data_IF_578859133312
#
_entry.id   IF_578859133312
#
_cell.length_a   1.000
_cell.length_b   1.000
_cell.length_c   1.000
_cell.angle_alpha   90.00
_cell.angle_beta   90.00
_cell.angle_gamma   90.00
#
_symmetry.space_group_name_H-M   'P 1'
#
loop_
_entity.id
_entity.type
_entity.pdbx_description
1 polymer ?
#
# COMPACT_ATOMS: atom_id res chain seq x y z
N UNK A 1 38.30 -40.18 -26.52
CA UNK A 1 38.52 -40.35 -27.43
C UNK A 1 36.74 -39.59 -28.26
N UNK A 2 37.21 -37.66 -28.60
CA UNK A 2 37.95 -37.15 -29.37
C UNK A 2 38.92 -36.22 -29.25
N UNK A 3 40.14 -35.82 -29.73
CA UNK A 3 40.74 -34.73 -29.48
C UNK A 3 40.13 -33.65 -30.69
N UNK A 4 40.53 -32.25 -30.36
CA UNK A 4 40.68 -31.64 -31.40
C UNK A 4 40.60 -29.89 -30.95
N UNK A 5 41.64 -29.38 -30.73
CA UNK A 5 42.72 -28.20 -31.28
C UNK A 5 41.64 -26.77 -31.64
N UNK A 6 41.87 -25.90 -30.92
CA UNK A 6 41.79 -24.36 -31.38
C UNK A 6 41.68 -24.29 -32.96
N UNK A 7 41.25 -22.75 -33.31
CA UNK A 7 41.59 -21.82 -33.95
C UNK A 7 40.72 -20.57 -33.37
N UNK A 8 41.36 -19.72 -33.08
CA UNK A 8 41.38 -17.80 -33.44
C UNK A 8 40.89 -17.69 -34.95
N UNK A 9 40.43 -16.87 -35.09
CA UNK A 9 40.77 -16.56 -36.61
C UNK A 9 39.68 -14.84 -36.46
N UNK A 10 40.16 -13.84 -36.17
CA UNK A 10 39.95 -12.54 -36.23
C UNK A 10 39.48 -12.49 -37.89
N UNK A 11 38.80 -11.96 -38.25
CA UNK A 11 38.40 -11.22 -39.84
C UNK A 11 37.75 -9.70 -39.27
N UNK A 12 38.49 -8.70 -39.23
CA UNK A 12 38.41 -7.31 -39.17
C UNK A 12 37.77 -7.44 -40.74
N UNK A 13 36.43 -6.29 -41.07
CA UNK A 13 36.26 -6.08 -42.41
C UNK A 13 35.49 -4.49 -41.98
N UNK A 14 36.50 -4.09 -41.92
CA UNK A 14 36.65 -2.39 -42.06
C UNK A 14 35.70 -1.98 -43.14
N UNK A 15 34.90 -1.33 -43.37
CA UNK A 15 34.03 -0.91 -44.76
C UNK A 15 33.66 0.30 -44.75
N UNK A 16 34.59 1.13 -45.23
CA UNK A 16 34.62 2.72 -45.10
C UNK A 16 34.36 3.67 -46.26
N UNK A 17 33.17 3.77 -46.26
CA UNK A 17 32.53 4.35 -47.40
C UNK A 17 32.92 5.88 -46.65
N UNK A 18 33.29 6.61 -47.30
CA UNK A 18 33.49 8.15 -46.86
C UNK A 18 32.72 9.01 -48.19
N UNK A 19 32.14 9.62 -47.53
CA UNK A 19 31.87 11.34 -48.40
C UNK A 19 30.22 10.94 -49.19
N UNK A 20 29.15 11.50 -49.20
CA UNK A 20 28.84 13.15 -48.68
C UNK A 20 27.86 13.93 -47.90
N UNK A 21 28.24 14.54 -46.81
CA UNK A 21 27.30 15.48 -46.90
C UNK A 21 25.87 15.44 -45.79
N UNK A 22 26.38 15.67 -44.65
CA UNK A 22 25.66 16.05 -43.47
C UNK A 22 26.14 16.08 -41.93
N UNK A 23 26.66 17.22 -41.28
CA UNK A 23 27.45 17.06 -40.28
C UNK A 23 25.97 16.56 -39.06
N UNK A 24 25.59 15.83 -38.80
CA UNK A 24 25.24 15.19 -37.92
C UNK A 24 25.82 14.78 -36.24
N UNK A 25 25.30 15.36 -35.05
CA UNK A 25 26.76 14.94 -34.04
C UNK A 25 26.36 13.43 -33.49
N UNK A 26 27.56 12.65 -33.20
CA UNK A 26 27.43 11.54 -32.53
C UNK A 26 26.25 11.85 -31.20
N UNK A 27 25.32 10.61 -31.58
CA UNK A 27 23.73 10.43 -30.41
C UNK A 27 24.62 9.96 -29.43
N UNK A 28 24.70 11.18 -27.95
CA UNK A 28 25.00 10.84 -27.04
C UNK A 28 24.44 9.62 -26.01
N UNK A 29 25.74 8.82 -25.41
CA UNK A 29 25.16 7.02 -25.22
C UNK A 29 24.25 7.64 -23.93
N UNK A 30 23.39 6.73 -24.04
CA UNK A 30 22.12 6.58 -23.03
C UNK A 30 22.83 5.88 -21.85
N UNK A 31 23.16 6.99 -21.16
CA UNK A 31 23.31 7.03 -19.83
C UNK A 31 21.71 7.67 -19.19
N UNK A 32 21.05 6.48 -18.54
CA UNK A 32 19.93 6.65 -17.82
C UNK A 32 18.56 6.51 -18.20
N UNK A 33 18.76 4.76 -18.35
CA UNK A 33 17.20 3.84 -17.36
C UNK A 33 17.32 4.39 -16.32
N UNK A 34 17.46 5.73 -15.34
CA UNK A 34 16.76 6.06 -14.42
C UNK A 34 15.01 6.57 -15.59
N UNK A 35 14.39 5.99 -15.51
CA UNK A 35 13.20 5.76 -16.02
C UNK A 35 12.50 6.62 -14.84
N UNK A 36 11.90 8.20 -15.48
CA UNK A 36 11.47 9.47 -15.17
C UNK A 36 10.02 8.30 -13.89
N UNK A 37 10.38 8.43 -12.39
CA UNK A 37 8.91 8.04 -11.65
C UNK A 37 8.06 9.28 -11.97
N UNK A 38 7.28 8.74 -13.61
CA UNK A 38 6.06 9.55 -13.67
C UNK A 38 5.36 9.67 -13.04
N UNK A 39 5.31 11.06 -11.47
CA UNK A 39 4.20 11.47 -10.76
C UNK A 39 3.53 10.74 -11.15
N UNK A 40 2.60 10.03 -10.07
CA UNK A 40 1.00 9.70 -10.54
C UNK A 40 0.40 10.93 -10.21
N UNK A 41 -0.56 10.83 -11.69
CA UNK A 41 -1.34 12.08 -11.79
C UNK A 41 -2.65 12.11 -11.10
N UNK A 42 -3.41 12.73 -10.55
CA UNK A 42 -4.31 12.22 -9.77
C UNK A 42 -5.18 12.07 -10.80
N UNK A 43 -6.15 11.04 -10.91
CA UNK A 43 -7.66 11.42 -11.97
C UNK A 43 -8.34 12.10 -11.50
N UNK A 44 -9.00 12.73 -12.86
CA UNK A 44 -10.39 13.85 -12.93
C UNK A 44 -10.85 13.27 -12.10
N UNK A 45 -11.58 12.24 -11.52
CA UNK A 45 -12.73 11.47 -10.35
C UNK A 45 -12.55 11.70 -9.21
N UNK A 46 -10.95 11.97 -9.29
CA UNK A 46 -10.98 12.13 -7.17
C UNK A 46 -10.42 14.12 -7.45
N UNK A 47 -10.87 14.85 -8.70
CA UNK A 47 -10.66 16.17 -8.08
C UNK A 47 -11.78 16.43 -6.96
N UNK A 48 -11.44 17.29 -6.32
CA UNK A 48 -12.34 17.53 -5.38
C UNK A 48 -13.09 16.13 -4.44
N UNK A 49 -12.73 15.25 -4.65
CA UNK A 49 -12.86 14.27 -3.34
C UNK A 49 -12.76 14.85 -2.62
N UNK A 50 -14.10 14.68 -1.25
CA UNK A 50 -14.02 14.92 0.23
C UNK A 50 -12.76 14.11 1.02
N UNK A 51 -12.49 12.88 0.72
CA UNK A 51 -11.29 12.07 1.32
C UNK A 51 -9.65 12.68 1.16
N UNK A 52 -9.81 13.24 -0.07
CA UNK A 52 -8.76 13.10 -0.45
C UNK A 52 -7.93 14.24 0.65
N UNK A 53 -8.12 15.47 1.25
CA UNK A 53 -7.77 16.01 2.45
C UNK A 53 -7.36 15.35 3.33
N UNK A 54 -7.15 14.35 3.49
CA UNK A 54 -6.78 13.28 4.42
C UNK A 54 -6.04 12.03 4.17
N UNK A 55 -6.27 12.12 2.30
CA UNK A 55 -5.37 11.35 1.77
C UNK A 55 -3.78 11.87 1.74
N UNK A 56 -2.34 11.09 2.26
CA UNK A 56 -1.50 11.54 1.65
C UNK A 56 -1.03 12.62 0.88
N UNK A 57 0.14 13.53 0.57
CA UNK A 57 0.04 14.30 -0.82
C UNK A 57 1.97 13.63 -1.20
N UNK A 58 2.58 12.85 -0.20
CA UNK A 58 3.89 12.51 -0.70
C UNK A 58 3.49 11.73 -2.02
N UNK A 59 4.80 11.62 -3.03
CA UNK A 59 4.87 10.80 -3.85
C UNK A 59 5.31 9.87 -3.42
N UNK A 60 6.20 9.16 -2.48
CA UNK A 60 6.75 8.63 -1.80
C UNK A 60 6.99 8.32 -0.61
N UNK A 61 6.53 7.28 -0.44
CA UNK A 61 6.20 6.61 1.40
C UNK A 61 6.93 5.46 1.55
N UNK A 62 7.91 5.21 2.00
CA UNK A 62 8.49 4.23 2.79
C UNK A 62 9.77 3.90 1.41
N UNK A 63 10.33 4.61 0.50
CA UNK A 63 11.11 4.54 -0.50
C UNK A 63 10.16 3.79 -1.28
N UNK A 64 9.00 3.69 -1.62
CA UNK A 64 8.00 2.99 -2.39
C UNK A 64 7.07 4.09 -3.05
N UNK A 65 7.08 4.63 -4.31
CA UNK A 65 6.70 5.56 -5.36
C UNK A 65 5.02 5.65 -5.44
N UNK A 66 4.72 6.79 -5.58
CA UNK A 66 2.92 6.72 -5.60
C UNK A 66 3.00 5.78 -7.42
N UNK A 67 2.38 4.98 -7.57
CA UNK A 67 2.12 4.02 -8.52
C UNK A 67 0.51 4.51 -9.14
N UNK A 68 -0.59 4.05 -8.33
CA UNK A 68 -1.99 4.21 -8.86
C UNK A 68 -2.66 5.20 -7.19
N UNK A 69 -3.88 6.03 -8.01
CA UNK A 69 -4.69 6.78 -7.55
C UNK A 69 -5.96 5.95 -7.71
N UNK A 70 -7.04 5.86 -6.86
CA UNK A 70 -8.27 5.59 -7.21
C UNK A 70 -9.24 6.39 -6.72
N UNK A 71 -10.10 6.77 -7.58
CA UNK A 71 -11.73 7.56 -6.05
C UNK A 71 -12.83 6.89 -6.66
N UNK A 72 -13.80 6.27 -6.00
CA UNK A 72 -14.95 6.08 -6.30
C UNK A 72 -15.94 6.83 -5.18
N UNK A 73 -17.09 6.87 -5.79
CA UNK A 73 -18.04 7.65 -5.10
C UNK A 73 -18.13 8.05 -3.36
N UNK A 74 -17.29 7.10 -2.40
CA UNK A 74 -17.42 6.85 -1.14
C UNK A 74 -16.13 6.23 -0.91
N UNK A 75 -14.79 6.44 -1.44
CA UNK A 75 -13.29 5.94 -1.27
C UNK A 75 -12.51 6.29 -1.75
N UNK A 76 -11.33 6.69 -1.39
CA UNK A 76 -10.10 6.62 -2.42
C UNK A 76 -8.99 5.24 -1.63
N UNK A 77 -8.64 5.10 -2.74
CA UNK A 77 -7.34 4.35 -2.65
C UNK A 77 -6.13 5.03 -3.45
N UNK A 78 -4.77 4.83 -2.69
CA UNK A 78 -3.58 4.97 -3.23
C UNK A 78 -2.52 4.08 -3.09
N UNK A 79 -2.11 3.44 -4.14
CA UNK A 79 -1.26 1.91 -3.63
C UNK A 79 0.45 2.87 -4.20
N UNK A 80 1.13 2.23 -3.22
CA UNK A 80 3.07 2.91 -3.31
C UNK A 80 3.48 1.51 -3.88
N UNK A 81 4.34 1.72 -4.46
CA UNK A 81 4.98 0.55 -5.22
C UNK A 81 4.74 -0.56 -6.21
N UNK A 82 5.11 -1.50 -6.98
CA UNK A 82 4.96 -2.28 -7.87
C UNK A 82 4.17 -3.51 -7.24
N UNK A 83 3.31 -4.04 -7.87
CA UNK A 83 2.53 -5.26 -7.28
C UNK A 83 3.56 -6.24 -6.89
N UNK A 84 3.22 -7.26 -6.11
CA UNK A 84 3.83 -8.00 -5.12
C UNK A 84 4.86 -7.67 -3.98
N UNK A 85 5.03 -6.10 -4.10
CA UNK A 85 5.45 -5.44 -3.14
C UNK A 85 4.99 -4.38 -3.06
N UNK A 86 3.86 -4.12 -2.98
CA UNK A 86 2.85 -3.01 -2.72
C UNK A 86 2.63 -2.70 -1.34
N UNK A 87 2.41 -1.24 -1.18
CA UNK A 87 1.08 -1.25 -0.14
C UNK A 87 -0.01 -0.02 -0.38
N UNK A 88 -1.15 -0.45 -0.14
CA UNK A 88 -2.50 0.25 -0.69
C UNK A 88 -2.84 1.13 0.84
N UNK A 89 -3.48 2.02 0.28
CA UNK A 89 -3.82 2.87 1.50
C UNK A 89 -5.77 2.94 0.94
N UNK A 90 -6.50 2.06 1.66
CA UNK A 90 -7.85 2.49 0.96
C UNK A 90 -8.59 3.36 2.32
N UNK A 91 -9.16 4.38 2.27
CA UNK A 91 -10.05 5.04 2.86
C UNK A 91 -11.54 5.24 2.70
N UNK A 92 -12.27 4.71 3.51
CA UNK A 92 -13.79 4.80 3.16
C UNK A 92 -14.88 5.91 4.02
N UNK A 93 -16.02 6.29 3.19
CA UNK A 93 -16.75 7.41 4.05
C UNK A 93 -18.16 6.49 3.96
N UNK A 94 -18.68 6.08 4.90
CA UNK A 94 -19.85 5.29 5.25
C UNK A 94 -21.30 6.09 4.67
N UNK A 95 -20.75 7.89 5.22
CA UNK A 95 -21.43 8.21 4.93
C UNK A 95 -21.81 9.47 3.87
N UNK A 96 -20.66 8.85 3.04
CA UNK A 96 -20.41 9.66 1.42
C UNK A 96 -22.29 9.93 0.84
N UNK A 97 -22.08 11.36 0.39
CA UNK A 97 -23.41 11.62 -0.36
C UNK A 97 -23.94 10.73 -1.64
N UNK A 98 -24.82 9.64 -1.85
CA UNK A 98 -24.93 8.66 -2.75
C UNK A 98 -25.05 9.90 -4.42
N UNK A 99 -24.61 9.33 -5.32
CA UNK A 99 -24.47 10.24 -6.75
C UNK A 99 -26.29 10.17 -7.39
N UNK A 100 -26.29 10.99 -7.44
CA UNK A 100 -27.61 11.32 -7.96
C UNK A 100 -28.49 9.96 -9.49
N UNK A 101 -27.21 10.27 -10.23
CA UNK A 101 -26.46 9.50 -11.13
C UNK A 101 -27.23 8.00 -11.41
N UNK A 102 -27.12 7.38 -9.70
CA UNK A 102 -26.96 5.52 -9.38
C UNK A 102 -28.77 5.58 -9.36
N UNK A 103 -29.48 6.04 -9.79
CA UNK A 103 -30.94 5.80 -9.81
C UNK A 103 -31.42 4.75 -8.86
N UNK A 104 -32.10 3.45 -9.73
CA UNK A 104 -31.99 2.56 -8.98
C UNK A 104 -31.42 1.22 -8.14
N UNK A 105 -29.72 1.99 -8.60
CA UNK A 105 -28.80 1.70 -7.45
C UNK A 105 -28.84 2.23 -6.30
N UNK A 106 -29.35 3.49 -6.11
CA UNK A 106 -28.71 4.07 -4.79
C UNK A 106 -29.09 3.58 -3.67
N UNK A 107 -29.55 2.46 -3.46
CA UNK A 107 -30.13 2.01 -2.21
C UNK A 107 -28.67 0.58 -1.75
N UNK A 108 -28.58 0.51 -3.25
CA UNK A 108 -27.34 -0.75 -3.40
C UNK A 108 -26.10 -0.02 -2.84
N UNK A 109 -25.85 0.94 -3.31
CA UNK A 109 -24.37 1.61 -3.43
C UNK A 109 -24.57 2.07 -1.71
N UNK A 110 -25.28 2.70 -1.20
CA UNK A 110 -25.32 2.96 0.45
C UNK A 110 -25.18 2.07 1.26
N UNK A 111 -26.24 0.34 1.02
CA UNK A 111 -25.49 -0.46 1.84
C UNK A 111 -24.56 -0.95 1.70
N UNK A 112 -23.58 -0.98 0.48
CA UNK A 112 -22.45 -1.05 0.28
C UNK A 112 -21.55 -0.72 0.98
N UNK A 113 -21.63 1.13 0.92
CA UNK A 113 -20.95 2.29 2.15
C UNK A 113 -20.92 1.42 3.55
N UNK A 114 -22.09 1.29 3.63
CA UNK A 114 -22.17 1.11 5.46
C UNK A 114 -21.40 -0.67 5.67
N UNK A 115 -22.06 -1.57 4.58
CA UNK A 115 -21.13 -2.56 5.01
C UNK A 115 -19.94 -2.86 4.96
N UNK A 116 -18.90 -1.81 3.89
CA UNK A 116 -17.58 -1.61 3.76
C UNK A 116 -17.01 -1.02 5.05
N UNK A 117 -17.89 -0.01 5.70
CA UNK A 117 -17.38 0.43 7.13
C UNK A 117 -17.71 -0.30 8.05
N UNK A 118 -18.13 -1.30 8.48
CA UNK A 118 -18.82 -2.07 9.01
C UNK A 118 -18.06 -3.51 9.47
N UNK A 119 -17.30 -4.13 8.04
CA UNK A 119 -16.48 -4.71 7.94
C UNK A 119 -15.26 -4.26 8.75
N UNK A 120 -14.80 -3.13 8.46
CA UNK A 120 -14.07 -2.69 9.23
C UNK A 120 -13.79 -2.56 10.90
N UNK A 121 -15.04 -1.91 11.31
CA UNK A 121 -15.15 -2.11 12.37
C UNK A 121 -14.94 -3.56 13.54
N UNK A 122 -15.61 -4.72 12.36
CA UNK A 122 -15.43 -5.60 12.72
C UNK A 122 -14.15 -6.28 12.92
N UNK A 123 -13.54 -6.27 12.26
CA UNK A 123 -12.12 -6.27 12.13
C UNK A 123 -11.39 -5.56 13.50
N UNK A 124 -11.43 -4.29 13.61
CA UNK A 124 -10.96 -3.63 14.91
C UNK A 124 -11.15 -4.22 16.03
N UNK A 125 -12.37 -4.25 16.07
CA UNK A 125 -13.30 -4.99 17.20
C UNK A 125 -12.40 -6.68 17.60
N UNK A 126 -12.46 -7.55 16.52
CA UNK A 126 -11.65 -8.73 16.43
C UNK A 126 -10.48 -8.86 16.71
N UNK A 127 -9.56 -8.15 16.51
CA UNK A 127 -8.10 -7.60 16.31
C UNK A 127 -7.52 -7.49 17.87
N UNK A 128 -8.73 -6.51 18.44
CA UNK A 128 -8.46 -6.32 20.05
C UNK A 128 -9.08 -7.26 20.63
N UNK A 129 -10.25 -7.74 20.88
CA UNK A 129 -10.37 -9.20 21.44
C UNK A 129 -9.54 -9.94 21.37
N UNK A 130 -8.80 -10.54 20.42
CA UNK A 130 -7.77 -11.24 20.58
C UNK A 130 -6.79 -10.97 21.01
N UNK A 131 -6.00 -9.79 21.14
CA UNK A 131 -4.98 -9.23 21.85
C UNK A 131 -5.64 -9.23 23.53
N UNK A 132 -6.93 -8.76 24.00
CA UNK A 132 -6.99 -8.91 24.87
C UNK A 132 -7.37 -10.58 25.77
N UNK A 133 -7.91 -11.36 25.49
CA UNK A 133 -7.88 -12.76 24.88
C UNK A 133 -6.44 -13.09 25.76
N UNK A 134 -5.41 -12.77 24.68
CA UNK A 134 -4.22 -13.37 24.89
C UNK A 134 -3.51 -12.75 25.94
N UNK A 135 -3.70 -11.65 26.42
CA UNK A 135 -3.00 -10.96 27.51
C UNK A 135 -3.86 -11.25 29.24
N UNK A 136 -5.21 -12.27 28.79
CA UNK A 136 -5.53 -12.46 29.71
C UNK A 136 -5.41 -13.63 30.50
N UNK A 137 -4.50 -14.36 30.09
CA UNK A 137 -3.73 -15.53 30.96
C UNK A 137 -2.24 -15.66 30.47
N UNK A 138 -1.27 -16.04 31.25
CA UNK A 138 -0.01 -16.20 30.73
C UNK A 138 0.08 -17.42 30.21
N UNK A 139 -0.66 -18.68 30.02
CA UNK A 139 -0.72 -19.57 29.04
C UNK A 139 -0.95 -19.24 27.95
N UNK A 140 -2.09 -18.72 27.82
CA UNK A 140 -2.22 -17.53 26.06
C UNK A 140 -1.39 -16.81 25.55
N UNK A 141 -0.94 -16.21 26.06
CA UNK A 141 0.15 -15.62 25.91
C UNK A 141 1.57 -16.65 25.50
N UNK A 142 1.63 -17.33 26.35
CA UNK A 142 3.04 -18.58 25.39
C UNK A 142 2.54 -19.25 24.66
N UNK A 143 1.12 -19.64 24.24
CA UNK A 143 0.72 -20.13 22.92
C UNK A 143 0.75 -19.53 21.80
N UNK A 144 0.47 -18.10 22.04
CA UNK A 144 0.70 -16.80 20.82
C UNK A 144 2.09 -16.87 20.32
N UNK A 145 3.26 -17.21 21.65
CA UNK A 145 4.83 -16.85 20.94
C UNK A 145 4.99 -16.18 21.83
N UNK A 146 4.07 -15.56 22.95
CA UNK A 146 4.84 -14.06 23.20
C UNK A 146 4.82 -12.87 23.12
N UNK A 147 5.19 -11.54 23.71
CA UNK A 147 4.40 -10.40 23.52
C UNK A 147 4.35 -9.88 21.98
N UNK A 148 5.54 -10.16 21.20
CA UNK A 148 5.56 -9.87 19.77
C UNK A 148 4.58 -10.71 19.29
N UNK A 149 3.72 -11.43 19.30
CA UNK A 149 3.12 -12.05 18.41
C UNK A 149 1.74 -11.77 18.90
N UNK A 150 1.48 -10.68 19.51
CA UNK A 150 0.16 -10.11 20.12
C UNK A 150 -0.20 -9.10 18.77
N UNK A 151 -1.31 -8.86 18.32
CA UNK A 151 -2.18 -7.88 17.39
C UNK A 151 -1.45 -6.74 18.13
N UNK A 152 -0.98 -5.69 17.09
CA UNK A 152 -0.98 -4.06 17.69
C UNK A 152 -2.10 -3.32 18.07
N UNK A 153 -1.99 -2.55 18.81
CA UNK A 153 -2.94 -1.81 19.15
C UNK A 153 -1.90 -0.43 19.71
N UNK A 154 -2.66 0.90 19.01
CA UNK A 154 -2.17 1.90 19.25
C UNK A 154 -3.48 3.28 18.41
N UNK A 155 -3.03 4.59 19.64
CA UNK A 155 -4.10 5.22 18.89
C UNK A 155 -3.76 5.98 17.49
N UNK A 156 -5.03 6.58 16.68
CA UNK A 156 -4.99 7.46 15.90
C UNK A 156 -4.85 8.81 16.54
N UNK A 157 -4.20 9.98 15.94
CA UNK A 157 -4.47 11.07 16.21
C UNK A 157 -5.66 11.75 17.07
N UNK A 158 -6.66 11.11 16.59
CA UNK A 158 -8.19 12.10 16.77
C UNK A 158 -8.52 10.41 18.25
N UNK A 159 -8.14 9.91 18.78
CA UNK A 159 -8.00 9.21 19.82
C UNK A 159 -8.87 7.98 19.61
N UNK A 160 -9.23 7.42 18.44
CA UNK A 160 -9.93 5.93 18.39
C UNK A 160 -8.60 4.86 17.52
N UNK A 161 -8.78 3.35 17.94
CA UNK A 161 -8.12 2.64 18.22
C UNK A 161 -7.70 2.54 16.59
N UNK A 162 -6.41 2.19 16.52
CA UNK A 162 -5.31 1.38 15.21
C UNK A 162 -4.72 0.37 15.58
N UNK A 163 -5.25 -0.70 14.68
CA UNK A 163 -5.06 -2.14 15.03
C UNK A 163 -4.19 -3.10 13.97
N UNK A 164 -3.07 -3.32 13.90
CA UNK A 164 -2.94 -4.63 13.40
C UNK A 164 -2.86 -5.96 13.43
N UNK A 165 -3.42 -6.79 12.65
CA UNK A 165 -3.16 -8.26 13.05
C UNK A 165 -2.06 -8.98 12.77
N UNK A 166 -1.74 -9.73 14.08
CA UNK A 166 -0.46 -10.40 13.70
C UNK A 166 -0.90 -12.11 14.36
N UNK A 167 -0.36 -12.87 13.27
CA UNK A 167 -0.73 -14.45 13.49
C UNK A 167 0.54 -14.87 14.40
N UNK A 168 -0.20 -15.67 15.16
CA UNK A 168 1.09 -16.42 16.53
C UNK A 168 2.01 -16.96 15.40
N UNK A 169 3.15 -16.88 16.19
CA UNK A 169 4.26 -17.47 16.19
C UNK A 169 4.60 -19.06 15.76
N UNK A 170 3.61 -19.79 15.71
CA UNK A 170 3.43 -21.39 15.55
C UNK A 170 2.49 -21.29 13.87
N UNK A 171 1.90 -20.16 13.45
CA UNK A 171 1.23 -19.62 12.12
C UNK A 171 1.86 -19.18 10.78
N UNK A 172 3.67 -19.08 11.13
CA UNK A 172 4.57 -17.95 10.78
C UNK A 172 4.59 -16.63 11.39
N UNK A 173 4.04 -16.00 12.22
CA UNK A 173 3.61 -14.74 12.84
C UNK A 173 3.60 -13.43 12.21
N UNK A 174 2.97 -13.76 10.53
CA UNK A 174 2.63 -12.97 9.59
C UNK A 174 1.55 -11.35 10.04
N UNK A 175 2.00 -10.52 9.60
CA UNK A 175 1.34 -9.40 9.63
C UNK A 175 0.23 -9.12 9.07
N UNK A 176 -0.80 -9.33 9.16
CA UNK A 176 -2.33 -8.59 8.44
C UNK A 176 -2.28 -7.13 8.11
N UNK A 177 -3.25 -6.64 7.62
CA UNK A 177 -3.60 -5.57 7.24
C UNK A 177 -4.06 -4.27 8.71
N UNK A 178 -3.30 -3.09 8.47
CA UNK A 178 -3.57 -1.98 9.63
C UNK A 178 -4.72 -1.71 9.60
N UNK A 179 -5.85 -1.60 10.56
CA UNK A 179 -7.27 -1.16 10.21
C UNK A 179 -7.39 -0.21 11.41
N UNK A 180 -8.34 0.70 10.85
CA UNK A 180 -8.84 1.61 12.07
C UNK A 180 -10.70 2.29 11.50
N UNK A 181 -11.34 2.64 12.31
CA UNK A 181 -12.66 2.70 12.27
C UNK A 181 -12.44 4.28 12.87
N UNK A 182 -12.46 5.59 12.09
CA UNK A 182 -12.10 6.95 12.47
C UNK A 182 -13.42 7.30 12.56
N UNK A 183 -13.73 8.53 13.37
CA UNK A 183 -15.02 9.20 13.95
C UNK A 183 -16.36 8.46 13.99
N UNK A 184 -15.95 7.37 13.86
CA UNK A 184 -17.61 6.53 13.65
C UNK A 184 -18.06 6.64 12.10
N UNK A 185 -17.36 7.16 11.08
CA UNK A 185 -17.61 7.12 9.87
C UNK A 185 -16.60 6.50 8.57
N UNK A 186 -15.41 6.84 9.36
CA UNK A 186 -14.13 6.83 7.97
C UNK A 186 -14.00 4.85 8.36
N UNK A 187 -13.56 4.34 7.27
CA UNK A 187 -13.02 2.99 7.69
C UNK A 187 -11.67 3.22 6.95
N UNK A 188 -10.40 3.08 7.86
CA UNK A 188 -9.13 3.20 6.83
C UNK A 188 -8.55 1.73 6.97
N UNK A 189 -8.07 1.11 5.92
CA UNK A 189 -7.01 0.09 5.55
C UNK A 189 -5.81 0.66 5.08
N UNK A 190 -5.11 -0.16 5.47
CA UNK A 190 -3.59 -0.33 5.04
C UNK A 190 -3.26 -1.51 4.97
N UNK A 191 -2.91 -2.00 3.48
CA UNK A 191 -2.57 -3.32 3.07
C UNK A 191 -1.27 -3.07 2.83
N UNK A 192 0.06 -3.82 2.90
CA UNK A 192 1.26 -3.95 2.89
C UNK A 192 1.62 -5.77 2.15
N UNK A 193 1.85 -5.95 0.91
CA UNK A 193 2.10 -7.00 0.52
C UNK A 193 3.28 -7.24 0.60
N UNK A 194 3.74 -8.17 1.68
CA UNK A 194 5.15 -8.13 1.54
C UNK A 194 5.23 -9.71 2.57
N UNK A 195 5.78 -10.71 1.74
CA UNK A 195 6.04 -11.99 2.48
C UNK A 195 6.78 -12.22 3.68
N UNK A 196 7.45 -10.87 4.66
CA UNK A 196 8.64 -11.32 5.08
C UNK A 196 8.24 -10.67 6.64
N UNK A 197 7.06 -9.64 6.62
CA UNK A 197 6.65 -9.21 7.51
C UNK A 197 6.09 -10.27 8.90
N UNK A 198 6.71 -10.29 9.59
CA UNK A 198 6.27 -11.00 10.91
C UNK A 198 6.46 -10.46 12.40
N UNK A 199 5.69 -10.26 13.47
CA UNK A 199 5.97 -10.12 15.04
C UNK A 199 5.70 -8.64 14.79
N UNK A 200 4.61 -7.77 15.90
CA UNK A 200 4.54 -6.76 16.20
C UNK A 200 5.50 -5.39 15.99
N UNK A 201 7.01 -5.73 16.21
CA UNK A 201 7.47 -4.61 16.43
C UNK A 201 7.93 -4.52 14.74
N UNK A 202 8.15 -5.57 14.03
CA UNK A 202 8.34 -5.05 12.72
C UNK A 202 7.00 -4.65 11.62
N UNK A 203 5.56 -5.23 12.28
CA UNK A 203 4.58 -4.55 12.45
C UNK A 203 4.22 -2.87 12.11
N UNK A 204 4.75 -2.58 13.39
CA UNK A 204 5.07 -1.04 13.80
C UNK A 204 6.06 -0.48 12.65
N UNK A 205 6.95 -0.72 12.55
CA UNK A 205 8.24 -0.21 11.92
C UNK A 205 7.51 0.00 10.11
N UNK A 206 6.54 -0.91 9.82
CA UNK A 206 6.65 -1.40 8.38
C UNK A 206 5.21 0.07 7.83
N UNK A 207 4.21 -0.52 8.98
CA UNK A 207 3.32 0.72 9.10
C UNK A 207 3.62 2.23 9.20
N UNK A 208 4.16 2.37 10.40
CA UNK A 208 4.64 3.61 10.66
C UNK A 208 4.45 4.92 9.63
N UNK A 209 5.52 4.42 8.73
CA UNK A 209 5.87 5.49 7.69
C UNK A 209 4.81 6.15 7.01
N UNK A 210 3.67 5.15 6.64
CA UNK A 210 2.39 5.12 5.59
C UNK A 210 0.98 5.96 6.77
N UNK A 211 1.02 5.64 8.09
CA UNK A 211 0.42 6.22 9.23
C UNK A 211 0.79 7.55 9.36
N UNK A 212 1.98 7.82 9.54
CA UNK A 212 2.98 9.02 9.67
C UNK A 212 2.03 10.42 8.42
N UNK A 213 2.11 9.78 7.16
CA UNK A 213 1.71 10.88 5.89
C UNK A 213 0.50 11.16 6.19
N UNK A 214 -0.52 10.20 6.61
CA UNK A 214 -2.10 10.23 6.62
C UNK A 214 -2.49 11.96 7.34
N UNK A 215 -3.27 12.26 6.71
CA UNK A 215 -3.86 14.26 7.21
C UNK A 215 -4.94 13.50 7.90
N UNK A 216 -5.10 12.76 8.94
CA UNK A 216 -6.43 12.18 9.34
C UNK A 216 -7.11 12.66 10.06
N UNK A 217 -6.80 14.16 10.76
CA UNK A 217 -7.17 15.15 11.30
C UNK A 217 -8.11 16.13 10.67
N UNK A 218 -7.50 16.08 8.84
CA UNK A 218 -8.25 16.93 8.02
C UNK A 218 -9.50 15.65 7.26
N UNK A 219 -10.46 14.64 8.27
CA UNK A 219 -11.21 14.13 7.57
C UNK A 219 -12.32 14.92 8.37
N UNK A 220 -13.61 15.27 7.60
CA UNK A 220 -14.48 16.34 8.07
C UNK A 220 -15.34 15.46 9.32
#
# INVERSE_FOLDING_TARGET
MFRHTAAVLTVASVVALTACSNAEAPPPAEAGASALLSKAALPSECVDHPLLAAMPTAQTIAGKPLTEVECQAFSVSMTYGEPGTSAEILLIDSKAPVPEESGPMSGLLAAAQETAFKSVVAGVEMTKGVREMALSSPPALASIGGEDYLPVVMDAPSGEPIVIGVEPKDSGGRVGSMMSALKGRYGLTIHIEQDDLSGAAAARAAYQPYLSAMRLNALP
#
